data_IF_021092825672
#
_entry.id   IF_021092825672
#
_cell.length_a   1.000
_cell.length_b   1.000
_cell.length_c   1.000
_cell.angle_alpha   90.00
_cell.angle_beta   90.00
_cell.angle_gamma   90.00
#
_symmetry.space_group_name_H-M   'P 1'
#
loop_
_entity.id
_entity.type
_entity.pdbx_description
1 polymer ?
#
# COMPACT_ATOMS: atom_id res chain seq x y z
N UNK A 1 -45.89 19.94 35.71
CA UNK A 1 -45.42 18.32 35.53
C UNK A 1 -45.34 18.00 34.74
N UNK A 2 -44.46 17.12 34.17
CA UNK A 2 -43.08 17.11 34.78
C UNK A 2 -41.98 16.05 33.76
N UNK A 3 -41.24 16.26 33.43
CA UNK A 3 -39.69 15.35 32.83
C UNK A 3 -40.23 14.34 32.71
N UNK A 4 -39.12 13.70 31.71
CA UNK A 4 -38.57 12.62 31.07
C UNK A 4 -38.71 11.36 31.20
N UNK A 5 -38.30 10.93 29.79
CA UNK A 5 -38.20 8.90 30.31
C UNK A 5 -37.19 9.15 28.67
N UNK A 6 -35.91 9.02 29.23
CA UNK A 6 -34.93 8.53 28.19
C UNK A 6 -34.58 6.84 28.39
N UNK A 7 -34.41 6.06 27.15
CA UNK A 7 -34.48 4.81 27.02
C UNK A 7 -32.97 4.49 27.42
N UNK A 8 -33.00 3.57 28.47
CA UNK A 8 -31.66 2.60 29.38
C UNK A 8 -30.66 2.30 28.15
N UNK A 9 -29.51 2.23 27.86
CA UNK A 9 -28.52 1.08 27.06
C UNK A 9 -28.19 0.13 28.09
N UNK A 10 -28.12 -1.21 27.88
CA UNK A 10 -27.58 -2.30 28.91
C UNK A 10 -26.01 -1.81 29.21
N UNK A 11 -25.93 -2.10 30.78
CA UNK A 11 -24.27 -2.17 30.67
C UNK A 11 -23.60 -3.23 30.10
N UNK A 12 -22.60 -3.67 29.90
CA UNK A 12 -21.41 -4.06 29.49
C UNK A 12 -20.75 -4.72 30.74
N UNK A 13 -20.76 -5.84 31.00
CA UNK A 13 -20.34 -6.64 32.62
C UNK A 13 -18.65 -7.42 31.66
N UNK A 14 -17.90 -6.68 32.73
CA UNK A 14 -16.49 -7.15 32.81
C UNK A 14 -16.45 -8.94 33.27
N UNK A 15 -15.60 -9.20 32.32
CA UNK A 15 -15.56 -10.82 32.45
C UNK A 15 -14.65 -11.17 33.83
N UNK A 16 -13.65 -10.27 34.38
CA UNK A 16 -12.99 -10.35 35.47
C UNK A 16 -13.15 -10.62 37.08
N UNK A 17 -14.17 -10.53 37.28
CA UNK A 17 -14.41 -10.49 38.74
C UNK A 17 -14.81 -11.70 39.54
N UNK A 18 -13.80 -12.65 39.60
CA UNK A 18 -13.55 -14.23 40.62
C UNK A 18 -13.97 -13.90 42.03
N UNK A 19 -14.93 -14.54 42.23
CA UNK A 19 -15.51 -14.62 43.53
C UNK A 19 -14.85 -14.89 44.76
N UNK A 20 -14.88 -13.77 46.07
CA UNK A 20 -14.67 -13.89 47.23
C UNK A 20 -15.66 -13.89 48.47
N UNK A 21 -15.83 -14.50 49.12
CA UNK A 21 -17.40 -14.35 50.15
C UNK A 21 -16.91 -14.85 51.43
N UNK A 22 -16.99 -13.36 52.25
CA UNK A 22 -17.49 -13.81 53.67
C UNK A 22 -16.11 -13.67 54.76
N UNK A 23 -16.97 -12.81 56.04
CA UNK A 23 -16.42 -12.96 56.89
C UNK A 23 -15.41 -11.70 57.60
N UNK A 24 -15.31 -10.61 58.13
CA UNK A 24 -16.16 -10.41 59.31
C UNK A 24 -15.21 -10.16 60.53
N UNK A 25 -14.88 -8.91 61.01
CA UNK A 25 -14.14 -8.41 62.17
C UNK A 25 -15.09 -8.56 63.74
N UNK A 26 -14.41 -8.92 64.60
CA UNK A 26 -13.40 -7.98 65.70
C UNK A 26 -12.32 -8.19 66.52
N UNK A 27 -11.71 -7.60 67.11
CA UNK A 27 -10.60 -7.03 67.44
C UNK A 27 -9.57 -6.64 68.75
N UNK A 28 -8.28 -6.27 68.46
CA UNK A 28 -7.68 -5.90 69.43
C UNK A 28 -6.90 -6.40 70.52
N UNK A 29 -5.72 -6.50 70.72
CA UNK A 29 -4.60 -6.85 72.29
C UNK A 29 -3.65 -7.83 71.99
N UNK A 30 -2.71 -7.67 72.20
CA UNK A 30 -1.67 -7.25 73.58
C UNK A 30 -0.50 -8.01 73.66
N UNK A 31 0.65 -7.26 74.06
CA UNK A 31 1.83 -7.41 74.34
C UNK A 31 2.42 -8.63 74.23
N UNK A 32 4.02 -9.16 73.84
CA UNK A 32 4.96 -9.14 74.35
C UNK A 32 5.64 -10.94 74.38
N UNK A 33 6.81 -11.23 73.60
CA UNK A 33 8.09 -12.35 74.18
C UNK A 33 8.55 -12.75 73.15
N UNK A 34 9.70 -12.94 72.89
CA UNK A 34 11.03 -13.59 72.93
C UNK A 34 10.99 -14.81 72.13
N UNK A 35 12.16 -14.82 71.39
CA UNK A 35 13.10 -16.32 71.00
C UNK A 35 12.88 -16.16 69.22
N UNK A 36 13.92 -15.79 68.96
CA UNK A 36 15.07 -16.72 67.54
C UNK A 36 15.29 -17.78 68.33
N UNK A 37 15.68 -18.74 66.79
CA UNK A 37 16.85 -18.78 65.82
C UNK A 37 16.61 -19.16 64.46
N UNK A 38 17.62 -19.75 63.41
CA UNK A 38 18.82 -19.04 62.89
C UNK A 38 18.50 -18.97 61.69
N UNK A 39 19.23 -17.97 60.95
CA UNK A 39 19.63 -18.08 59.25
C UNK A 39 20.11 -19.23 58.17
N UNK A 40 20.30 -19.19 57.05
CA UNK A 40 20.94 -20.25 55.95
C UNK A 40 20.89 -19.16 55.21
N UNK A 41 22.50 -19.37 54.09
CA UNK A 41 22.77 -18.39 53.59
C UNK A 41 22.41 -18.78 51.80
N UNK A 42 22.29 -17.43 51.23
CA UNK A 42 22.37 -17.81 49.35
C UNK A 42 23.22 -18.20 48.85
N UNK A 43 23.28 -18.92 47.93
CA UNK A 43 24.27 -18.66 46.85
C UNK A 43 24.98 -18.60 45.84
N UNK A 44 26.70 -18.56 46.44
CA UNK A 44 27.57 -18.08 45.37
C UNK A 44 27.75 -18.66 43.73
N UNK A 45 28.70 -18.23 42.78
CA UNK A 45 29.14 -18.33 41.79
C UNK A 45 30.24 -18.93 41.85
N UNK A 46 31.11 -20.10 40.87
CA UNK A 46 32.11 -20.65 41.02
C UNK A 46 33.27 -20.24 39.80
N UNK A 47 34.50 -19.80 40.55
CA UNK A 47 35.42 -19.34 39.15
C UNK A 47 36.04 -20.10 38.49
N UNK A 48 37.03 -19.86 37.33
CA UNK A 48 37.67 -20.74 36.35
C UNK A 48 38.54 -21.52 36.76
N UNK A 49 39.48 -22.55 36.65
CA UNK A 49 40.71 -23.21 36.42
C UNK A 49 41.31 -23.73 35.60
N UNK A 50 42.74 -23.86 35.36
CA UNK A 50 43.70 -23.85 34.72
C UNK A 50 44.24 -25.58 34.36
N UNK A 51 44.60 -25.69 32.94
CA UNK A 51 45.53 -26.57 32.81
C UNK A 51 44.81 -28.10 32.43
N UNK A 52 46.31 -28.36 31.58
CA UNK A 52 46.44 -30.18 30.94
C UNK A 52 46.35 -29.83 29.42
N UNK A 53 47.52 -30.22 28.77
CA UNK A 53 48.10 -30.55 27.49
C UNK A 53 48.13 -31.76 27.07
N UNK A 54 47.84 -32.19 26.08
CA UNK A 54 48.14 -33.63 24.68
C UNK A 54 48.77 -33.46 23.15
N UNK A 55 49.23 -34.01 22.85
CA UNK A 55 50.13 -33.91 21.35
C UNK A 55 49.93 -34.12 20.21
N UNK A 56 50.51 -33.36 18.87
CA UNK A 56 50.64 -34.17 17.89
C UNK A 56 52.12 -34.12 17.22
N UNK A 57 52.21 -35.24 16.27
CA UNK A 57 53.94 -35.07 15.83
C UNK A 57 54.22 -34.92 15.25
N UNK A 58 55.50 -34.29 14.68
CA UNK A 58 56.34 -33.77 13.57
C UNK A 58 57.00 -35.01 12.69
N UNK A 59 57.13 -34.42 11.22
CA UNK A 59 58.19 -35.03 10.83
C UNK A 59 58.66 -34.25 9.77
N UNK A 60 60.21 -33.99 8.83
CA UNK A 60 61.04 -33.58 9.50
C UNK A 60 61.68 -32.92 8.03
N UNK A 61 62.85 -32.23 8.10
CA UNK A 61 63.08 -31.84 6.73
C UNK A 61 63.57 -30.31 6.41
N UNK A 62 64.18 -29.24 6.30
CA UNK A 62 65.20 -28.92 6.26
C UNK A 62 65.57 -27.39 6.02
N UNK A 63 66.81 -26.94 6.63
CA UNK A 63 67.29 -25.12 6.62
C UNK A 63 68.25 -25.15 5.52
N UNK A 64 68.93 -24.29 4.93
CA UNK A 64 68.85 -22.53 5.27
C UNK A 64 69.39 -21.60 4.82
N UNK A 65 69.64 -20.40 5.12
CA UNK A 65 70.38 -19.13 5.07
C UNK A 65 70.16 -17.89 4.08
N UNK A 66 70.19 -16.59 4.62
CA UNK A 66 69.62 -15.28 4.62
C UNK A 66 70.16 -14.10 5.43
N UNK A 67 70.75 -13.63 5.38
CA UNK A 67 70.95 -12.14 6.36
C UNK A 67 70.68 -11.12 6.01
N UNK A 68 70.32 -10.08 6.94
CA UNK A 68 70.02 -8.47 6.34
C UNK A 68 69.94 -7.79 7.96
N UNK A 69 70.24 -6.62 7.68
CA UNK A 69 71.11 -6.08 9.01
C UNK A 69 69.71 -5.01 9.53
N UNK A 70 70.48 -4.75 11.02
CA UNK A 70 69.16 -3.94 11.80
C UNK A 70 68.38 -2.85 11.69
N UNK A 71 67.23 -2.35 12.50
CA UNK A 71 66.17 -1.16 12.20
C UNK A 71 66.70 0.60 12.59
N UNK A 72 66.67 1.11 11.46
CA UNK A 72 67.02 2.37 11.88
C UNK A 72 66.12 3.44 12.53
N UNK A 73 65.78 4.13 13.36
CA UNK A 73 65.17 4.56 14.06
C UNK A 73 64.07 5.96 13.02
N UNK A 74 62.84 5.50 13.72
CA UNK A 74 61.96 6.50 13.46
C UNK A 74 61.68 7.64 14.20
N UNK A 75 61.85 8.79 13.44
CA UNK A 75 61.43 10.52 14.05
C UNK A 75 60.08 11.15 14.21
N UNK A 76 59.28 11.75 15.20
CA UNK A 76 58.51 11.71 15.93
C UNK A 76 57.33 12.26 14.69
N UNK A 77 55.81 11.69 14.59
CA UNK A 77 55.57 13.00 13.72
C UNK A 77 54.11 13.91 14.74
N UNK A 78 53.93 15.10 14.34
CA UNK A 78 53.15 16.22 15.72
C UNK A 78 51.52 15.69 15.40
N UNK A 79 51.13 15.93 16.74
CA UNK A 79 49.60 16.13 16.65
C UNK A 79 48.55 15.42 16.56
N UNK A 80 47.74 14.91 17.19
CA UNK A 80 46.20 14.47 17.04
C UNK A 80 45.98 15.31 19.08
N UNK A 81 44.94 16.38 18.99
CA UNK A 81 44.26 16.61 20.15
C UNK A 81 43.06 15.78 19.90
N UNK A 82 43.06 15.23 21.35
CA UNK A 82 42.05 14.53 21.39
C UNK A 82 40.64 15.50 22.25
N UNK A 83 39.57 15.20 21.68
CA UNK A 83 38.53 16.01 22.31
C UNK A 83 38.23 15.26 24.00
N UNK A 84 37.69 16.61 24.77
CA UNK A 84 37.64 15.89 26.29
C UNK A 84 36.44 15.34 26.70
N UNK A 85 36.49 14.44 28.07
CA UNK A 85 35.53 13.41 28.32
C UNK A 85 34.71 13.75 28.79
N UNK A 86 33.25 13.57 28.50
CA UNK A 86 31.69 14.02 28.50
C UNK A 86 31.50 13.30 30.10
N UNK A 87 31.93 14.68 30.93
CA UNK A 87 31.50 14.68 32.03
C UNK A 87 30.01 14.82 32.29
N UNK A 88 28.84 13.93 33.15
CA UNK A 88 27.64 13.84 33.26
C UNK A 88 26.72 14.90 34.20
N UNK A 89 25.86 15.10 33.79
CA UNK A 89 25.17 16.06 35.28
C UNK A 89 24.81 17.09 34.94
N UNK A 90 23.39 17.14 34.92
CA UNK A 90 22.68 18.13 35.88
C UNK A 90 21.44 19.32 34.79
N UNK A 91 20.41 19.01 33.95
CA UNK A 91 19.41 20.40 34.31
C UNK A 91 19.18 20.30 32.63
N UNK A 92 18.27 19.53 31.77
CA UNK A 92 18.19 19.86 30.72
C UNK A 92 16.61 20.14 30.97
N UNK A 93 16.39 21.25 30.49
CA UNK A 93 14.96 21.51 30.59
C UNK A 93 14.31 21.00 29.33
N UNK A 94 13.30 19.88 29.37
CA UNK A 94 12.76 19.75 28.04
C UNK A 94 12.36 20.91 27.60
N UNK A 95 13.11 21.32 26.04
CA UNK A 95 12.49 22.12 25.56
C UNK A 95 11.55 21.01 24.50
N UNK A 96 10.06 21.39 24.39
CA UNK A 96 8.87 20.23 23.61
C UNK A 96 9.59 20.74 22.13
N UNK A 97 10.47 21.84 21.95
CA UNK A 97 10.02 22.13 20.14
C UNK A 97 11.50 21.52 19.57
N UNK A 98 12.20 21.30 20.11
CA UNK A 98 13.05 20.26 19.49
C UNK A 98 13.32 18.88 19.04
N UNK A 99 11.58 18.93 18.43
CA UNK A 99 11.54 17.74 17.25
C UNK A 99 12.33 17.96 16.25
N UNK A 100 13.53 17.30 15.77
CA UNK A 100 14.34 17.48 14.69
C UNK A 100 13.04 17.31 13.33
N UNK A 101 13.33 18.64 12.94
CA UNK A 101 12.55 19.03 11.50
C UNK A 101 13.00 18.58 10.17
N UNK A 102 14.27 17.53 10.46
CA UNK A 102 14.79 16.83 9.29
C UNK A 102 14.04 15.65 8.63
N UNK A 103 13.07 14.78 9.95
CA UNK A 103 12.61 13.66 9.46
C UNK A 103 11.53 14.13 8.29
N UNK A 104 10.66 14.94 8.90
CA UNK A 104 9.23 14.99 7.79
C UNK A 104 9.48 15.51 6.43
N UNK A 105 10.82 16.59 6.28
CA UNK A 105 11.15 16.83 4.85
C UNK A 105 11.46 15.60 3.53
N UNK A 106 12.54 14.10 4.31
CA UNK A 106 12.34 13.12 3.59
C UNK A 106 11.32 12.49 3.06
N UNK A 107 9.91 12.04 3.91
CA UNK A 107 8.96 11.76 3.61
C UNK A 107 8.10 12.70 2.72
N UNK A 108 7.79 14.11 2.87
CA UNK A 108 7.53 14.26 1.80
C UNK A 108 7.98 14.23 0.54
N UNK A 109 9.51 14.34 0.02
CA UNK A 109 9.79 14.14 -1.25
C UNK A 109 9.94 13.32 -1.71
N UNK A 110 10.04 12.03 -0.40
CA UNK A 110 9.53 10.88 -1.12
C UNK A 110 7.83 10.53 -1.65
N UNK A 111 7.10 10.94 -0.75
CA UNK A 111 6.07 10.63 -1.73
C UNK A 111 5.73 11.36 -2.89
N UNK A 112 6.06 12.96 -3.13
CA UNK A 112 6.16 13.54 -4.39
C UNK A 112 7.09 12.65 -5.35
N UNK A 113 7.99 11.85 -5.12
CA UNK A 113 8.66 11.48 -6.38
C UNK A 113 7.92 10.03 -6.50
N UNK A 114 7.03 9.47 -5.81
CA UNK A 114 6.02 8.34 -5.69
C UNK A 114 4.75 8.96 -6.63
N UNK A 115 4.37 9.94 -6.81
CA UNK A 115 3.31 10.43 -6.84
C UNK A 115 3.29 10.78 -8.44
N UNK A 116 4.36 11.60 -8.69
CA UNK A 116 5.25 11.79 -10.22
C UNK A 116 5.44 10.13 -10.61
N UNK A 117 5.69 9.19 -10.07
CA UNK A 117 6.20 7.91 -10.88
C UNK A 117 4.70 7.56 -11.05
N UNK A 118 3.67 7.34 -10.33
CA UNK A 118 2.54 6.93 -10.45
C UNK A 118 1.78 8.19 -11.58
N UNK A 119 1.51 8.91 -11.42
CA UNK A 119 1.17 9.85 -12.67
C UNK A 119 1.66 9.46 -14.07
N UNK A 120 2.81 9.46 -13.97
CA UNK A 120 3.62 9.25 -15.54
C UNK A 120 3.42 7.61 -15.91
N UNK A 121 3.34 7.07 -14.87
CA UNK A 121 2.54 5.56 -15.36
C UNK A 121 1.53 5.70 -16.02
N UNK A 122 0.83 6.10 -15.40
CA UNK A 122 -0.60 6.38 -15.40
C UNK A 122 -0.78 7.12 -16.75
N UNK A 123 -0.15 7.71 -17.00
CA UNK A 123 -0.21 8.65 -18.82
C UNK A 123 0.42 8.19 -19.61
N UNK A 124 1.29 6.88 -19.23
CA UNK A 124 1.93 6.50 -20.36
C UNK A 124 -0.03 4.76 -20.72
N UNK A 125 -0.28 4.57 -19.80
CA UNK A 125 -0.86 3.42 -19.35
C UNK A 125 -2.25 4.34 -20.43
N UNK A 126 -2.97 5.10 -20.13
CA UNK A 126 -3.40 5.98 -20.73
C UNK A 126 -3.44 6.21 -22.13
N UNK A 127 -2.52 6.73 -22.70
CA UNK A 127 -1.88 7.66 -24.09
C UNK A 127 -1.48 6.03 -24.90
N UNK A 128 -1.14 4.53 -24.29
CA UNK A 128 -1.30 3.46 -25.24
C UNK A 128 -2.48 2.75 -25.64
N UNK A 129 -3.78 3.06 -24.55
CA UNK A 129 -4.98 3.23 -24.26
C UNK A 129 -5.72 3.47 -25.91
N UNK A 130 -5.83 4.87 -25.47
CA UNK A 130 -6.63 5.96 -26.05
C UNK A 130 -6.17 5.59 -27.53
N UNK A 131 -4.45 5.56 -27.86
CA UNK A 131 -3.88 5.32 -28.99
C UNK A 131 -4.30 3.75 -30.04
N UNK A 132 -4.40 2.93 -29.18
CA UNK A 132 -5.41 1.65 -29.52
C UNK A 132 -6.73 1.79 -29.62
N UNK A 133 -7.38 2.60 -29.19
CA UNK A 133 -9.22 3.30 -29.10
C UNK A 133 -9.06 3.65 -30.11
N UNK A 134 -8.14 4.66 -30.84
CA UNK A 134 -8.10 5.58 -31.93
C UNK A 134 -7.59 4.25 -33.05
N UNK A 135 -6.58 4.12 -33.09
CA UNK A 135 -6.35 2.60 -34.17
C UNK A 135 -7.96 2.18 -34.51
N UNK A 136 -8.36 1.56 -34.14
CA UNK A 136 -9.76 0.29 -33.96
C UNK A 136 -10.88 1.19 -34.56
N UNK A 137 -11.19 2.61 -34.26
CA UNK A 137 -11.72 3.18 -34.68
C UNK A 137 -12.05 4.01 -35.96
N UNK A 138 -10.59 4.34 -36.06
CA UNK A 138 -10.36 4.98 -37.50
C UNK A 138 -9.76 4.31 -38.28
N UNK A 139 -9.33 2.96 -38.55
CA UNK A 139 -8.71 1.82 -39.06
C UNK A 139 -9.36 1.15 -39.28
N UNK A 140 -10.37 1.05 -40.70
CA UNK A 140 -11.01 0.05 -40.98
C UNK A 140 -9.71 -0.99 -40.97
N UNK A 141 -8.79 -1.23 -41.40
CA UNK A 141 -8.15 -2.78 -41.46
C UNK A 141 -8.17 -3.23 -40.57
N UNK A 142 -7.85 -2.58 -39.48
CA UNK A 142 -7.86 -2.97 -38.02
C UNK A 142 -9.01 -3.52 -37.10
N UNK A 143 -10.17 -2.83 -37.74
CA UNK A 143 -11.47 -3.24 -37.47
C UNK A 143 -12.01 -4.62 -37.81
N UNK A 144 -11.64 -4.89 -39.43
CA UNK A 144 -11.90 -5.86 -40.37
C UNK A 144 -10.87 -7.05 -39.56
N UNK A 145 -9.49 -6.72 -39.17
CA UNK A 145 -8.64 -7.96 -38.67
C UNK A 145 -9.19 -8.46 -36.84
N UNK A 146 -9.74 -7.64 -36.55
CA UNK A 146 -10.24 -7.96 -35.08
C UNK A 146 -11.74 -8.54 -35.03
N UNK A 147 -12.57 -8.66 -36.09
CA UNK A 147 -13.55 -9.45 -36.58
C UNK A 147 -13.63 -10.55 -37.08
N UNK A 148 -12.19 -10.79 -37.89
CA UNK A 148 -11.63 -12.33 -38.53
C UNK A 148 -10.97 -13.04 -37.05
N UNK A 149 -10.46 -11.93 -36.50
CA UNK A 149 -9.75 -12.90 -35.37
C UNK A 149 -10.47 -12.79 -34.17
N UNK A 150 -11.71 -13.09 -33.68
CA UNK A 150 -12.44 -13.22 -32.96
C UNK A 150 -11.65 -14.02 -31.21
N UNK A 151 -10.89 -14.97 -32.01
CA UNK A 151 -10.00 -15.64 -30.86
C UNK A 151 -9.29 -14.85 -29.90
N UNK A 152 -8.28 -13.59 -30.68
CA UNK A 152 -7.58 -12.36 -30.54
C UNK A 152 -8.18 -11.58 -28.78
N UNK A 153 -9.87 -11.31 -28.93
CA UNK A 153 -10.44 -10.74 -27.62
C UNK A 153 -10.35 -12.29 -26.52
N UNK A 154 -10.32 -13.33 -26.48
CA UNK A 154 -10.68 -14.33 -25.59
C UNK A 154 -9.50 -14.25 -24.98
N UNK A 155 -7.95 -14.35 -25.91
CA UNK A 155 -6.37 -14.24 -25.43
C UNK A 155 -6.55 -12.55 -24.70
N UNK A 156 -7.29 -11.81 -25.19
CA UNK A 156 -6.56 -10.73 -24.21
C UNK A 156 -7.13 -10.49 -22.92
N UNK A 157 -8.78 -11.16 -23.09
CA UNK A 157 -8.55 -11.21 -21.96
C UNK A 157 -8.45 -12.42 -20.90
N UNK A 158 -8.21 -13.41 -21.41
CA UNK A 158 -6.92 -13.98 -20.61
C UNK A 158 -6.07 -13.60 -19.85
N UNK A 159 -4.89 -12.63 -21.00
CA UNK A 159 -3.97 -11.85 -20.30
C UNK A 159 -4.52 -10.88 -19.17
N UNK A 160 -4.89 -10.17 -19.60
CA UNK A 160 -5.90 -8.90 -18.13
C UNK A 160 -5.94 -9.47 -17.59
N UNK A 161 -6.96 -10.97 -17.69
CA UNK A 161 -7.19 -11.50 -16.10
C UNK A 161 -5.88 -12.36 -15.37
N UNK A 162 -5.38 -12.68 -16.06
CA UNK A 162 -4.02 -13.67 -15.19
C UNK A 162 -3.23 -12.64 -14.91
N UNK A 163 -3.06 -11.18 -15.49
CA UNK A 163 -2.05 -10.59 -15.18
C UNK A 163 -2.61 -9.34 -13.82
N UNK A 164 -4.27 -8.70 -14.00
CA UNK A 164 -4.48 -8.39 -12.67
C UNK A 164 -4.62 -9.45 -11.51
N UNK A 165 -4.77 -10.64 -11.87
CA UNK A 165 -4.84 -11.75 -10.57
C UNK A 165 -3.30 -11.84 -9.93
N UNK A 166 -2.50 -11.58 -11.08
CA UNK A 166 -1.15 -11.87 -10.46
C UNK A 166 -0.92 -10.80 -9.47
N UNK A 167 -0.92 -9.23 -10.44
CA UNK A 167 -0.59 -8.48 -9.43
C UNK A 167 -1.60 -7.51 -8.19
N UNK A 168 -2.14 -8.64 -8.27
CA UNK A 168 -3.21 -8.40 -6.79
C UNK A 168 -2.86 -9.01 -5.77
N UNK A 169 -2.72 -10.41 -6.03
CA UNK A 169 -2.58 -11.59 -5.03
C UNK A 169 -0.71 -11.83 -5.12
N UNK A 170 -0.17 -11.48 -5.58
CA UNK A 170 1.05 -11.84 -5.86
C UNK A 170 2.15 -10.38 -5.08
N UNK A 171 2.76 -9.94 -3.80
CA UNK A 171 3.22 -8.62 -3.26
C UNK A 171 4.58 -8.90 -4.40
N UNK A 172 5.71 -10.04 -4.53
CA UNK A 172 6.44 -10.16 -5.29
C UNK A 172 6.51 -9.36 -6.93
N UNK A 173 5.55 -9.64 -7.67
CA UNK A 173 5.53 -9.42 -9.25
C UNK A 173 5.08 -7.76 -9.11
N UNK A 174 4.16 -7.42 -8.02
CA UNK A 174 3.89 -5.79 -8.17
C UNK A 174 5.04 -5.07 -7.75
N UNK A 175 6.42 -5.46 -6.54
CA UNK A 175 7.06 -4.47 -6.15
C UNK A 175 8.25 -5.38 -6.57
N UNK A 176 9.02 -6.42 -7.43
CA UNK A 176 9.87 -6.28 -8.10
C UNK A 176 10.43 -5.88 -9.52
N UNK A 177 11.43 -5.03 -9.67
CA UNK A 177 11.82 -4.84 -11.15
C UNK A 177 12.72 -5.72 -11.51
N UNK A 178 12.63 -6.47 -12.82
CA UNK A 178 11.60 -5.58 -13.95
C UNK A 178 10.09 -6.36 -14.03
N UNK A 179 9.92 -7.22 -13.14
CA UNK A 179 8.98 -7.90 -13.18
C UNK A 179 7.56 -7.23 -13.35
N UNK A 180 7.22 -6.12 -12.30
CA UNK A 180 6.13 -5.47 -12.24
C UNK A 180 6.03 -4.68 -13.46
N UNK A 181 6.80 -3.70 -14.40
CA UNK A 181 6.63 -3.50 -15.71
C UNK A 181 6.35 -4.26 -16.58
N UNK A 182 7.08 -5.55 -16.95
CA UNK A 182 6.40 -6.56 -17.64
C UNK A 182 4.70 -6.92 -17.34
N UNK A 183 4.15 -7.63 -16.11
CA UNK A 183 2.99 -7.83 -15.85
C UNK A 183 2.01 -6.41 -16.20
N UNK A 184 2.77 -5.29 -15.80
CA UNK A 184 1.65 -3.95 -16.06
C UNK A 184 1.68 -3.51 -17.93
N UNK A 185 3.23 -3.61 -18.38
CA UNK A 185 2.77 -3.56 -20.12
C UNK A 185 1.98 -5.21 -20.45
N UNK A 186 1.84 -6.06 -20.09
CA UNK A 186 1.39 -6.79 -20.97
C UNK A 186 -0.45 -6.56 -20.52
N UNK A 187 -0.70 -6.39 -19.17
CA UNK A 187 -2.04 -6.15 -18.68
C UNK A 187 -2.30 -4.54 -19.92
N UNK A 188 -1.41 -3.79 -19.89
CA UNK A 188 -1.95 -2.42 -20.41
C UNK A 188 -2.31 -2.87 -21.84
N UNK A 189 -1.12 -3.63 -22.37
CA UNK A 189 -1.55 -3.94 -23.97
C UNK A 189 -2.95 -4.78 -24.16
N UNK A 190 -3.00 -5.76 -23.51
CA UNK A 190 -4.41 -6.64 -23.34
C UNK A 190 -5.59 -5.81 -23.06
N UNK A 191 -5.65 -4.91 -22.10
CA UNK A 191 -6.87 -4.29 -21.54
C UNK A 191 -6.60 -2.87 -23.06
N UNK A 192 -5.84 -2.14 -23.26
CA UNK A 192 -6.00 -1.59 -24.67
C UNK A 192 -6.48 -2.65 -25.54
N UNK A 193 -6.42 -3.77 -26.11
CA UNK A 193 -7.06 -4.44 -26.81
C UNK A 193 -8.36 -4.55 -26.86
N UNK A 194 -8.91 -5.19 -25.30
CA UNK A 194 -10.05 -5.45 -25.45
C UNK A 194 -11.16 -3.82 -25.13
N UNK A 195 -10.43 -2.88 -24.76
CA UNK A 195 -11.16 -1.42 -25.21
C UNK A 195 -11.04 -1.08 -26.65
N UNK A 196 -10.22 -1.36 -27.39
CA UNK A 196 -10.11 -0.85 -28.94
C UNK A 196 -11.17 -1.27 -29.45
N UNK A 197 -11.50 -2.98 -29.17
CA UNK A 197 -12.62 -3.30 -30.19
C UNK A 197 -13.83 -3.61 -29.61
N UNK A 198 -14.13 -2.98 -28.60
CA UNK A 198 -15.27 -2.62 -27.40
C UNK A 198 -15.37 -1.05 -28.29
N UNK A 199 -15.39 -0.64 -28.20
CA UNK A 199 -14.64 0.89 -28.51
C UNK A 199 -15.48 0.93 -29.80
N UNK A 200 -14.99 -0.30 -31.13
CA UNK A 200 -15.56 -0.22 -32.63
C UNK A 200 -17.37 -0.13 -32.94
N UNK A 201 -17.76 -0.58 -31.81
CA UNK A 201 -19.13 -0.46 -31.65
C UNK A 201 -20.26 0.80 -31.45
N UNK A 202 -18.79 1.67 -31.79
CA UNK A 202 -19.51 3.60 -31.13
C UNK A 202 -18.86 4.32 -32.42
N UNK A 203 -20.04 5.38 -32.57
CA UNK A 203 -19.42 6.17 -34.27
C UNK A 203 -18.05 7.29 -33.50
N UNK A 204 -17.31 7.51 -34.93
CA UNK A 204 -16.25 7.85 -33.69
C UNK A 204 -16.05 8.87 -33.46
N UNK A 205 -17.46 9.96 -33.42
CA UNK A 205 -17.62 11.62 -32.59
C UNK A 205 -18.92 10.83 -31.09
N UNK A 206 -18.93 10.04 -30.97
CA UNK A 206 -19.36 9.68 -29.82
C UNK A 206 -18.00 9.17 -29.09
N UNK A 207 -17.54 8.54 -29.38
CA UNK A 207 -15.96 8.19 -28.92
C UNK A 207 -15.03 9.34 -28.42
N UNK A 208 -14.99 10.35 -29.49
CA UNK A 208 -14.14 11.14 -29.27
C UNK A 208 -14.69 12.46 -28.30
N UNK A 209 -16.74 12.22 -28.11
CA UNK A 209 -17.15 13.10 -27.11
C UNK A 209 -17.00 12.30 -25.15
N UNK A 210 -16.82 10.74 -25.42
CA UNK A 210 -16.72 10.15 -24.24
C UNK A 210 -15.26 10.58 -23.47
N UNK A 211 -14.23 10.48 -24.59
CA UNK A 211 -12.79 10.92 -24.22
C UNK A 211 -12.87 11.96 -23.70
N UNK A 212 -13.89 13.33 -24.17
CA UNK A 212 -13.38 14.34 -23.56
C UNK A 212 -14.04 15.16 -22.47
N UNK A 213 -15.36 14.28 -22.11
CA UNK A 213 -15.99 14.39 -20.60
C UNK A 213 -15.37 13.42 -19.79
N UNK A 214 -14.95 11.99 -20.28
CA UNK A 214 -13.90 11.33 -19.19
C UNK A 214 -13.21 12.31 -18.52
N UNK A 215 -12.04 12.98 -19.25
CA UNK A 215 -10.85 13.75 -18.75
C UNK A 215 -11.52 14.65 -18.29
N UNK A 216 -12.84 15.39 -18.70
CA UNK A 216 -13.16 16.53 -17.59
C UNK A 216 -13.29 16.21 -16.25
N UNK A 217 -14.03 14.60 -16.02
CA UNK A 217 -14.85 14.09 -15.43
C UNK A 217 -13.67 13.92 -14.21
N UNK A 218 -12.47 13.30 -14.71
CA UNK A 218 -11.30 12.87 -13.98
C UNK A 218 -10.52 13.77 -13.65
N UNK A 219 -10.18 14.94 -14.31
CA UNK A 219 -9.48 16.05 -13.75
C UNK A 219 -10.36 16.60 -12.28
N UNK A 220 -11.58 16.83 -12.68
CA UNK A 220 -12.69 17.55 -11.68
C UNK A 220 -12.83 16.30 -10.35
N UNK A 221 -12.81 15.33 -10.16
CA UNK A 221 -12.49 14.44 -9.24
C UNK A 221 -10.76 14.26 -8.75
N UNK A 222 -10.21 14.38 -9.47
CA UNK A 222 -8.85 14.41 -9.10
C UNK A 222 -8.59 15.64 -7.67
N UNK A 223 -8.79 16.63 -8.77
CA UNK A 223 -8.72 18.41 -8.39
C UNK A 223 -9.98 18.41 -6.78
N UNK A 224 -10.41 17.94 -6.78
CA UNK A 224 -11.88 17.87 -5.81
C UNK A 224 -11.43 16.69 -4.17
N UNK A 225 -10.49 15.58 -5.10
CA UNK A 225 -9.63 14.73 -3.95
C UNK A 225 -8.96 15.25 -3.24
N UNK A 226 -7.72 16.35 -4.13
CA UNK A 226 -6.57 17.04 -3.33
C UNK A 226 -7.41 18.16 -2.44
N UNK A 227 -8.35 18.60 -2.75
CA UNK A 227 -8.86 19.97 -1.93
C UNK A 227 -9.71 19.51 -0.69
N UNK A 228 -10.88 18.57 -0.93
CA UNK A 228 -11.58 18.19 -0.03
C UNK A 228 -10.89 17.65 1.12
N UNK A 229 -11.51 18.06 2.64
CA UNK A 229 -11.12 17.77 3.56
C UNK A 229 -11.95 16.42 4.46
N UNK A 230 -12.74 15.72 3.53
CA UNK A 230 -13.52 14.40 3.40
C UNK A 230 -12.15 13.34 3.44
N UNK A 231 -12.28 12.32 4.27
CA UNK A 231 -11.34 11.44 3.92
C UNK A 231 -12.19 9.87 3.77
N UNK A 232 -12.05 9.95 2.34
CA UNK A 232 -12.85 8.72 1.48
C UNK A 232 -12.02 7.66 1.73
N UNK A 233 -10.83 7.80 2.03
CA UNK A 233 -10.15 6.37 2.58
C UNK A 233 -10.79 5.51 3.46
N UNK A 234 -11.56 6.03 4.64
CA UNK A 234 -12.58 5.05 5.33
C UNK A 234 -13.44 4.86 4.72
N UNK A 235 -13.78 4.84 3.85
CA UNK A 235 -14.75 4.18 2.95
C UNK A 235 -14.55 2.63 2.24
N UNK A 236 -13.31 2.39 1.90
CA UNK A 236 -12.84 1.22 1.46
C UNK A 236 -13.98 -0.21 1.55
N UNK A 237 -14.65 -0.63 3.23
CA UNK A 237 -15.01 -1.66 2.78
C UNK A 237 -16.52 -1.60 2.17
N UNK A 238 -17.13 0.13 2.35
CA UNK A 238 -18.34 0.17 1.88
C UNK A 238 -18.07 0.16 0.15
N UNK A 239 -16.90 0.68 -0.04
CA UNK A 239 -16.58 0.29 -1.77
C UNK A 239 -16.58 -0.92 -2.22
N UNK A 240 -15.69 -1.54 -1.48
CA UNK A 240 -15.85 -3.50 -1.94
C UNK A 240 -16.91 -3.92 -1.75
N UNK A 241 -17.88 -3.46 -1.05
CA UNK A 241 -19.57 -4.33 -0.97
C UNK A 241 -20.15 -3.48 -2.18
N UNK A 242 -20.38 -1.97 -2.63
CA UNK A 242 -20.78 -2.01 -3.52
C UNK A 242 -20.45 -2.42 -4.58
N UNK A 243 -19.13 -2.26 -5.17
CA UNK A 243 -18.51 -3.29 -6.16
C UNK A 243 -18.91 -4.42 -6.31
N UNK A 244 -18.94 -5.57 -5.41
CA UNK A 244 -19.61 -7.19 -5.25
C UNK A 244 -21.13 -6.79 -5.62
N UNK A 245 -22.00 -6.29 -5.31
CA UNK A 245 -23.42 -5.44 -5.84
C UNK A 245 -23.00 -5.16 -7.03
N UNK A 246 -22.09 -4.09 -7.72
CA UNK A 246 -22.03 -3.72 -9.47
C UNK A 246 -22.31 -4.82 -10.17
N UNK A 247 -21.14 -5.80 -9.66
CA UNK A 247 -20.54 -6.96 -10.16
C UNK A 247 -21.79 -7.99 -10.74
N UNK A 248 -22.50 -8.66 -9.37
CA UNK A 248 -23.87 -9.32 -9.49
C UNK A 248 -24.51 -8.65 -10.49
N UNK A 249 -25.23 -7.31 -10.00
CA UNK A 249 -26.19 -6.53 -11.01
C UNK A 249 -25.29 -6.73 -12.58
N UNK A 250 -24.17 -6.60 -12.90
CA UNK A 250 -23.50 -6.59 -14.21
C UNK A 250 -24.32 -8.47 -14.59
N UNK A 251 -23.65 -9.10 -14.15
CA UNK A 251 -24.24 -10.63 -14.25
C UNK A 251 -25.86 -10.54 -14.75
N UNK A 252 -26.34 -10.30 -13.42
CA UNK A 252 -28.05 -10.04 -13.77
C UNK A 252 -28.04 -9.30 -15.79
N UNK A 253 -27.59 -8.10 -15.54
CA UNK A 253 -28.27 -7.08 -16.62
C UNK A 253 -27.55 -8.20 -18.04
N UNK A 254 -26.67 -9.09 -18.17
CA UNK A 254 -26.23 -9.92 -19.58
C UNK A 254 -27.51 -10.47 -20.07
N UNK A 255 -28.58 -11.04 -18.76
CA UNK A 255 -29.90 -11.77 -19.54
C UNK A 255 -31.12 -10.74 -19.92
N UNK A 256 -30.88 -8.96 -18.93
CA UNK A 256 -32.05 -8.95 -19.10
C UNK A 256 -31.69 -7.72 -20.06
N UNK A 257 -31.27 -7.71 -21.55
CA UNK A 257 -31.09 -6.56 -22.53
C UNK A 257 -32.25 -5.53 -22.63
N UNK A 258 -31.75 -4.73 -22.56
CA UNK A 258 -32.88 -3.43 -22.81
C UNK A 258 -32.02 -2.10 -22.38
N UNK A 259 -32.46 -1.10 -23.38
CA UNK A 259 -31.93 0.28 -22.87
C UNK A 259 -31.77 0.86 -22.36
N UNK A 260 -33.14 0.54 -21.06
CA UNK A 260 -33.18 1.70 -20.01
C UNK A 260 -31.69 0.73 -19.15
N UNK A 261 -32.10 -0.62 -18.54
CA UNK A 261 -30.97 -1.52 -18.18
C UNK A 261 -29.67 -0.40 -17.99
N UNK A 262 -29.28 -0.74 -19.78
CA UNK A 262 -28.00 -0.19 -20.06
C UNK A 262 -27.64 0.95 -19.35
N UNK A 263 -28.81 1.99 -19.66
CA UNK A 263 -28.26 3.47 -19.14
C UNK A 263 -28.25 3.32 -17.76
N UNK A 264 -29.07 2.31 -17.01
CA UNK A 264 -29.01 2.49 -15.46
C UNK A 264 -27.65 1.83 -14.96
N UNK A 265 -27.02 0.74 -15.62
CA UNK A 265 -25.72 -0.54 -15.46
C UNK A 265 -25.02 0.77 -15.56
N UNK A 266 -24.68 1.47 -16.61
CA UNK A 266 -23.76 2.16 -17.05
C UNK A 266 -23.68 3.69 -16.10
N UNK A 267 -24.90 4.17 -15.73
CA UNK A 267 -24.94 5.25 -14.74
C UNK A 267 -24.08 5.33 -13.36
N UNK A 268 -24.97 3.57 -12.86
CA UNK A 268 -24.35 3.51 -11.69
C UNK A 268 -22.92 3.18 -11.66
N UNK A 269 -22.26 2.44 -12.63
CA UNK A 269 -21.29 2.05 -13.02
C UNK A 269 -20.07 3.71 -13.25
N UNK A 270 -20.51 4.23 -14.03
CA UNK A 270 -19.68 5.71 -13.67
C UNK A 270 -19.56 6.28 -12.40
N UNK A 271 -21.27 6.68 -11.52
CA UNK A 271 -21.05 6.88 -10.40
C UNK A 271 -20.14 6.36 -9.39
N UNK A 272 -19.91 4.89 -9.41
CA UNK A 272 -19.13 3.66 -8.76
C UNK A 272 -17.66 4.38 -8.86
N UNK A 273 -17.31 4.21 -10.01
CA UNK A 273 -15.76 4.32 -10.31
C UNK A 273 -15.30 5.58 -10.36
N UNK A 274 -16.13 6.68 -10.63
CA UNK A 274 -16.34 8.23 -9.92
C UNK A 274 -15.47 8.64 -8.22
N UNK A 275 -16.21 7.38 -7.52
CA UNK A 275 -15.81 7.73 -6.32
C UNK A 275 -14.83 6.65 -5.57
N UNK A 276 -14.73 5.63 -6.37
CA UNK A 276 -13.38 4.97 -6.94
C UNK A 276 -11.81 5.77 -6.95
N UNK A 277 -12.19 6.58 -7.76
CA UNK A 277 -11.22 7.36 -8.68
C UNK A 277 -10.72 8.50 -7.60
N UNK A 278 -11.35 8.94 -7.05
CA UNK A 278 -11.51 10.01 -5.32
C UNK A 278 -10.92 9.05 -4.53
N UNK A 279 -11.50 8.05 -4.03
CA UNK A 279 -10.44 6.85 -3.00
C UNK A 279 -9.26 6.66 -3.40
N UNK A 280 -9.18 6.26 -4.41
CA UNK A 280 -7.53 5.92 -4.72
C UNK A 280 -6.35 7.08 -5.09
N UNK A 281 -7.33 8.05 -5.91
CA UNK A 281 -6.50 9.45 -5.76
C UNK A 281 -6.10 9.71 -4.33
N UNK A 282 -6.75 9.78 -3.16
CA UNK A 282 -6.29 10.01 -1.71
C UNK A 282 -5.63 9.02 -1.11
N UNK A 283 -5.60 7.67 -1.00
CA UNK A 283 -4.82 6.70 -0.62
C UNK A 283 -3.45 6.87 -1.33
N UNK A 284 -3.24 6.92 -2.30
CA UNK A 284 -1.87 7.44 -3.14
C UNK A 284 -1.07 8.48 -2.97
N UNK A 285 -1.84 9.68 -2.34
CA UNK A 285 -1.36 11.16 -1.91
C UNK A 285 -1.01 10.86 -0.32
N UNK A 286 -1.69 10.06 0.38
CA UNK A 286 -1.50 9.72 1.98
C UNK A 286 -1.49 11.25 2.65
N UNK A 287 -0.63 11.65 3.76
CA UNK A 287 -1.03 12.88 4.44
C UNK A 287 -1.93 12.45 5.73
N UNK A 288 -3.15 13.47 5.46
CA UNK A 288 -3.95 13.31 7.05
C UNK A 288 -4.71 12.13 6.95
N UNK A 289 -4.83 11.61 5.19
CA UNK A 289 -5.73 10.69 5.51
C UNK A 289 -5.51 9.34 6.28
N UNK A 290 -6.91 8.51 6.47
CA UNK A 290 -6.16 7.51 7.65
C UNK A 290 -5.06 6.42 7.37
N UNK A 291 -5.99 5.93 6.08
CA UNK A 291 -4.55 5.09 4.66
C UNK A 291 -4.24 5.22 4.21
N UNK A 292 -2.49 4.68 3.73
CA UNK A 292 -2.09 5.37 2.67
C UNK A 292 -1.31 4.24 2.03
N UNK A 293 -0.91 4.21 0.24
CA UNK A 293 -0.05 3.47 0.05
C UNK A 293 1.05 3.53 0.23
N UNK A 294 2.10 2.59 0.41
CA UNK A 294 3.65 2.62 0.48
C UNK A 294 4.47 2.80 -1.17
N UNK A 295 5.15 4.17 -0.24
CA UNK A 295 5.80 4.44 -1.91
C UNK A 295 6.27 3.29 -2.58
N UNK A 296 6.39 2.27 -2.32
CA UNK A 296 7.04 0.94 -3.12
C UNK A 296 5.61 0.19 -4.06
N UNK A 297 4.54 0.67 -3.87
CA UNK A 297 3.44 0.05 -4.71
C UNK A 297 3.01 1.08 -5.46
N UNK A 298 4.10 1.54 -6.13
CA UNK A 298 3.43 2.64 -7.63
C UNK A 298 2.90 1.97 -9.07
N UNK A 299 3.19 0.86 -8.65
CA UNK A 299 2.18 0.11 -10.06
C UNK A 299 1.06 -0.38 -9.72
N UNK A 300 1.10 -0.81 -8.60
CA UNK A 300 -0.37 -0.97 -8.13
C UNK A 300 -1.58 0.19 -7.57
N UNK A 301 -0.83 1.01 -7.23
CA UNK A 301 -1.38 2.74 -7.16
C UNK A 301 -1.74 3.01 -8.51
N UNK A 302 -1.44 3.01 -9.90
CA UNK A 302 -1.42 3.10 -11.32
C UNK A 302 -2.23 2.52 -12.18
N UNK A 303 -1.91 1.16 -11.44
CA UNK A 303 -2.92 0.16 -11.77
C UNK A 303 -4.72 0.38 -11.37
N UNK A 304 -4.51 0.93 -10.34
CA UNK A 304 -6.10 1.15 -9.93
C UNK A 304 -6.79 2.17 -10.09
N UNK A 305 -6.16 3.83 -10.58
CA UNK A 305 -6.53 4.56 -11.09
C UNK A 305 -6.54 4.34 -12.56
N UNK A 306 -5.85 3.59 -13.33
CA UNK A 306 -5.84 3.19 -14.75
C UNK A 306 -7.54 2.39 -14.57
N UNK A 307 -7.52 1.40 -13.96
CA UNK A 307 -9.33 0.85 -14.12
C UNK A 307 -9.97 2.03 -14.19
N UNK A 308 -9.62 2.86 -12.64
CA UNK A 308 -11.09 3.61 -12.54
C UNK A 308 -11.72 4.74 -14.24
N UNK A 309 -10.41 5.52 -14.62
CA UNK A 309 -10.53 5.97 -15.60
C UNK A 309 -11.11 5.21 -16.75
N UNK A 310 -10.23 3.95 -17.35
CA UNK A 310 -11.58 3.46 -17.92
C UNK A 310 -12.62 2.93 -17.66
N UNK A 311 -12.81 2.57 -17.20
CA UNK A 311 -14.21 2.20 -16.43
C UNK A 311 -14.72 3.40 -16.82
N UNK A 312 -14.89 4.60 -16.19
CA UNK A 312 -15.38 5.82 -16.00
C UNK A 312 -15.50 6.26 -17.57
N UNK A 313 -14.48 5.94 -18.17
CA UNK A 313 -14.49 6.15 -20.02
C UNK A 313 -15.67 4.93 -20.57
N UNK A 314 -15.42 3.66 -20.49
CA UNK A 314 -16.52 2.96 -20.63
C UNK A 314 -17.80 3.10 -20.72
N UNK A 315 -18.31 3.73 -19.43
CA UNK A 315 -19.36 3.24 -19.11
C UNK A 315 -19.94 5.10 -19.38
N UNK A 316 -19.41 6.12 -19.61
CA UNK A 316 -19.82 7.17 -20.37
C UNK A 316 -19.77 7.22 -21.82
N UNK A 317 -19.17 6.09 -22.50
CA UNK A 317 -19.27 5.79 -23.52
C UNK A 317 -20.48 5.35 -24.10
N UNK A 318 -20.68 4.12 -23.60
CA UNK A 318 -22.01 3.28 -22.99
C UNK A 318 -23.69 4.11 -23.12
N UNK A 319 -23.04 5.07 -22.13
CA UNK A 319 -24.50 6.29 -21.98
C UNK A 319 -24.65 7.03 -23.24
N UNK A 320 -23.40 7.59 -24.19
CA UNK A 320 -23.45 8.45 -24.79
C UNK A 320 -23.84 7.32 -26.04
N UNK A 321 -23.43 6.15 -26.42
CA UNK A 321 -24.31 5.20 -27.73
C UNK A 321 -25.69 4.92 -27.55
N UNK A 322 -25.47 4.66 -26.31
CA UNK A 322 -27.31 3.96 -25.75
C UNK A 322 -28.51 5.17 -25.63
N UNK A 323 -28.09 6.51 -25.82
CA UNK A 323 -28.76 7.49 -25.60
C UNK A 323 -29.30 8.04 -27.34
N UNK A 324 -28.34 7.74 -28.35
CA UNK A 324 -28.42 8.02 -29.71
C UNK A 324 -28.78 6.96 -30.48
N UNK A 325 -28.81 6.29 -29.92
CA UNK A 325 -29.27 4.67 -30.89
C UNK A 325 -30.91 4.62 -30.16
#
# INVERSE_FOLDING_TARGET
MSWQSVPQYPQYQDPNQQYNYGGGYPPQGGYGGGGYPPQGPPQGYPPYAQGGAQPYPQGPYGQPYGQGPPPGGYAPQPGFIQPPPSAGGYGAYDDPESQPKNFSFDDQSIRRGFIRKVYLILMGQLLVTFGAVALFVFHQGTQNFAKRNLWLFWVALGVMLVTMLCMACCESVRRQTPTNFIFLGLFTAAQSFLMGVSATRYAPSEVLLAVGITAAVCLALTLFAWQTKYDFTMMGGVLIACMVVFLIFGIVAMFMKGKIITLVYASIGALLFSVYLIYDTQLMMGGEHKYSISPEEYIFAALNLYLDIINIFMYILTIIGASRD
#
